data_IF_899420384262
#
_entry.id   IF_899420384262
#
_cell.length_a   1.000
_cell.length_b   1.000
_cell.length_c   1.000
_cell.angle_alpha   90.00
_cell.angle_beta   90.00
_cell.angle_gamma   90.00
#
_symmetry.space_group_name_H-M   'P 1'
#
loop_
_entity.id
_entity.type
_entity.pdbx_description
1 polymer ?
#
# COMPACT_ATOMS: atom_id res chain seq x y z
N UNK A 1 69.37 -0.96 1.48
CA UNK A 1 69.00 -0.34 1.71
C UNK A 1 68.07 -1.25 0.69
N UNK A 2 67.10 -2.04 1.22
CA UNK A 2 67.13 -3.51 0.69
C UNK A 2 65.43 -3.24 0.26
N UNK A 3 65.20 -3.46 -1.60
CA UNK A 3 64.01 -3.41 -2.41
C UNK A 3 62.99 -4.37 -1.57
N UNK A 4 63.23 -5.63 -1.37
CA UNK A 4 62.12 -5.68 -0.48
C UNK A 4 61.40 -5.40 0.86
N UNK A 5 61.66 -3.87 1.13
CA UNK A 5 60.65 -3.30 2.15
C UNK A 5 59.74 -2.59 1.44
N UNK A 6 59.49 -2.72 0.28
CA UNK A 6 58.39 -2.22 -0.46
C UNK A 6 57.31 -2.90 -0.84
N UNK A 7 57.15 -4.00 -1.07
CA UNK A 7 56.71 -5.16 -1.29
C UNK A 7 55.74 -5.76 -0.30
N UNK A 8 55.40 -5.56 1.02
CA UNK A 8 54.86 -6.17 1.40
C UNK A 8 54.07 -5.11 1.97
N UNK A 9 53.67 -3.74 2.26
CA UNK A 9 52.86 -2.96 2.56
C UNK A 9 51.42 -3.21 1.32
N UNK A 10 51.40 -3.59 0.20
CA UNK A 10 50.63 -3.74 -1.09
C UNK A 10 49.54 -4.88 -1.15
N UNK A 11 50.02 -6.13 -0.04
CA UNK A 11 49.16 -6.84 -0.15
C UNK A 11 48.14 -7.14 0.92
N UNK A 12 48.11 -6.13 2.00
CA UNK A 12 46.70 -6.44 3.19
C UNK A 12 45.19 -5.34 2.23
N UNK A 13 44.99 -5.18 1.43
CA UNK A 13 43.89 -4.09 0.69
C UNK A 13 42.49 -4.98 -0.30
N UNK A 14 43.20 -6.13 -0.18
CA UNK A 14 41.98 -7.11 -1.26
C UNK A 14 40.92 -8.07 -1.04
N UNK A 15 40.90 -7.69 0.44
CA UNK A 15 39.80 -8.84 1.51
C UNK A 15 38.93 -8.34 1.62
N UNK A 16 38.57 -6.71 1.88
CA UNK A 16 37.32 -5.87 2.09
C UNK A 16 36.03 -5.35 1.24
N UNK A 17 36.37 -5.93 -0.02
CA UNK A 17 35.15 -5.23 -0.79
C UNK A 17 34.26 -6.53 -1.41
N UNK A 18 34.58 -7.40 -0.82
CA UNK A 18 33.45 -8.75 -1.09
C UNK A 18 32.47 -8.35 -0.47
N UNK A 19 32.23 -7.70 0.90
CA UNK A 19 31.04 -7.81 1.90
C UNK A 19 30.07 -6.62 1.31
N UNK A 20 30.16 -5.67 0.47
CA UNK A 20 29.23 -4.92 0.12
C UNK A 20 28.44 -5.08 -0.88
N UNK A 21 28.19 -6.19 -2.03
CA UNK A 21 27.45 -6.82 -2.63
C UNK A 21 26.25 -8.05 -2.33
N UNK A 22 26.44 -7.67 -0.82
CA UNK A 22 25.21 -8.87 -0.04
C UNK A 22 24.78 -7.92 1.01
N UNK A 23 23.54 -6.65 0.24
CA UNK A 23 23.12 -6.04 0.46
C UNK A 23 22.01 -6.46 -0.35
N UNK A 24 21.54 -7.74 -0.53
CA UNK A 24 20.59 -8.24 -0.90
C UNK A 24 19.28 -7.96 -0.26
N UNK A 25 18.66 -6.33 -0.57
CA UNK A 25 18.24 -5.33 0.20
C UNK A 25 16.91 -6.64 0.95
N UNK A 26 17.53 -6.44 1.98
CA UNK A 26 16.42 -7.62 3.41
C UNK A 26 15.09 -7.06 3.00
N UNK A 27 14.27 -8.14 2.45
CA UNK A 27 12.69 -7.90 2.69
C UNK A 27 12.67 -6.98 3.75
N UNK A 28 12.15 -5.55 3.21
CA UNK A 28 11.67 -5.09 4.67
C UNK A 28 10.64 -6.07 5.73
N UNK A 29 10.86 -6.44 6.65
CA UNK A 29 10.52 -7.27 7.53
C UNK A 29 10.25 -6.31 8.74
N UNK A 30 9.16 -5.63 8.14
CA UNK A 30 8.88 -4.28 9.35
C UNK A 30 7.71 -3.58 8.50
N UNK A 31 6.54 -3.53 9.17
CA UNK A 31 5.31 -2.99 8.93
C UNK A 31 5.41 -1.80 8.55
N UNK A 32 6.42 -1.01 8.29
CA UNK A 32 6.24 0.70 7.86
C UNK A 32 7.18 0.33 5.98
N UNK A 33 5.96 1.09 5.16
CA UNK A 33 6.24 1.27 3.83
C UNK A 33 7.06 2.62 3.55
N UNK A 34 7.91 2.40 2.78
CA UNK A 34 8.96 3.51 2.70
C UNK A 34 8.12 4.59 1.73
N UNK A 35 8.82 5.93 1.62
CA UNK A 35 7.96 6.86 0.72
C UNK A 35 8.48 6.54 -0.87
N UNK A 36 9.96 6.05 -0.80
CA UNK A 36 10.07 5.42 -2.34
C UNK A 36 9.82 4.82 -2.53
N UNK A 37 9.13 3.83 -1.74
CA UNK A 37 8.15 2.43 -2.68
C UNK A 37 6.77 2.68 -2.86
N UNK A 38 6.27 4.05 -2.75
CA UNK A 38 4.61 4.64 -2.77
C UNK A 38 4.25 4.59 -4.29
N UNK A 39 5.15 5.07 -4.98
CA UNK A 39 5.13 4.41 -6.32
C UNK A 39 4.69 3.49 -6.99
N UNK A 40 4.98 2.26 -6.38
CA UNK A 40 4.84 1.16 -6.43
C UNK A 40 3.29 0.93 -6.37
N UNK A 41 2.15 1.74 -5.26
CA UNK A 41 1.28 1.19 -5.06
C UNK A 41 0.18 1.82 -6.50
N UNK A 42 0.80 2.82 -7.11
CA UNK A 42 0.08 3.41 -8.15
C UNK A 42 -0.59 2.30 -9.01
N UNK A 43 -1.67 2.31 -9.34
CA UNK A 43 -2.29 1.10 -10.26
C UNK A 43 -3.93 0.90 -10.06
N UNK A 44 -4.18 0.29 -10.75
CA UNK A 44 -5.97 -0.23 -10.52
C UNK A 44 -6.40 -1.10 -9.49
N UNK A 45 -7.64 -1.23 -8.56
CA UNK A 45 -7.56 -2.09 -7.46
C UNK A 45 -9.19 -2.47 -7.70
N UNK A 46 -9.09 -3.72 -7.73
CA UNK A 46 -10.97 -4.10 -7.67
C UNK A 46 -10.84 -5.20 -6.57
N UNK A 47 -12.23 -5.24 -5.83
CA UNK A 47 -12.95 -5.79 -4.72
C UNK A 47 -13.94 -5.81 -4.22
N UNK A 48 -13.68 -6.16 -2.82
CA UNK A 48 -14.82 -6.18 -2.28
C UNK A 48 -14.61 -5.40 -0.73
N UNK A 49 -15.44 -4.33 -0.45
CA UNK A 49 -15.33 -3.63 1.09
C UNK A 49 -16.11 -3.89 2.05
N UNK A 50 -16.20 -3.62 3.14
CA UNK A 50 -17.38 -3.13 4.34
C UNK A 50 -17.43 -2.02 3.97
N UNK A 51 -18.73 -0.77 3.63
CA UNK A 51 -19.22 0.15 3.24
C UNK A 51 -19.29 1.02 4.67
N UNK A 52 -19.11 2.15 3.89
CA UNK A 52 -18.77 3.39 5.17
C UNK A 52 -19.93 4.03 5.41
N UNK A 53 -20.88 3.70 4.86
CA UNK A 53 -22.58 4.32 5.35
C UNK A 53 -22.68 2.88 6.55
N UNK A 54 -24.24 3.56 7.18
CA UNK A 54 -24.97 2.27 7.69
C UNK A 54 -25.89 1.67 6.81
N UNK A 55 -26.40 2.28 5.66
CA UNK A 55 -27.66 1.89 4.83
C UNK A 55 -26.52 0.48 3.76
N UNK A 56 -25.35 0.83 3.65
CA UNK A 56 -24.74 -0.18 2.68
C UNK A 56 -23.74 -0.80 3.23
N UNK A 57 -23.93 -2.61 3.62
CA UNK A 57 -23.18 -3.49 4.54
C UNK A 57 -21.94 -3.76 3.83
N UNK A 58 -22.35 -3.51 2.57
CA UNK A 58 -21.06 -4.15 1.40
C UNK A 58 -20.61 -3.97 0.03
N UNK A 59 -19.91 -3.12 -0.24
CA UNK A 59 -19.56 -2.58 -1.83
C UNK A 59 -19.05 -3.63 -2.26
N UNK A 60 -18.74 -3.54 -3.84
CA UNK A 60 -17.93 -3.60 -4.59
C UNK A 60 -17.77 -2.47 -5.01
N UNK A 61 -15.47 -2.23 -4.78
CA UNK A 61 -15.13 -1.22 -5.57
C UNK A 61 -14.04 -1.59 -6.31
N UNK A 62 -14.02 -0.32 -6.92
CA UNK A 62 -12.84 0.18 -8.05
C UNK A 62 -12.49 1.21 -7.58
N UNK A 63 -10.55 0.75 -6.96
CA UNK A 63 -10.01 2.20 -6.74
C UNK A 63 -8.93 1.88 -7.73
N UNK A 64 -9.15 3.50 -8.45
CA UNK A 64 -7.36 3.93 -9.12
C UNK A 64 -6.45 4.89 -7.89
N UNK A 65 -5.47 4.62 -7.94
CA UNK A 65 -4.24 5.53 -7.33
C UNK A 65 -3.52 5.75 -7.81
N UNK A 66 -3.26 7.04 -8.30
CA UNK A 66 -2.37 7.86 -9.00
C UNK A 66 -0.97 8.57 -8.24
N UNK A 67 -0.19 8.54 -8.48
CA UNK A 67 1.08 9.47 -7.87
C UNK A 67 0.99 10.86 -8.44
N UNK A 68 1.15 11.81 -7.69
CA UNK A 68 1.40 13.09 -8.09
C UNK A 68 2.84 13.31 -8.78
N UNK A 69 2.37 14.34 -10.01
CA UNK A 69 3.79 14.44 -10.27
C UNK A 69 4.51 15.45 -9.73
N UNK A 70 6.00 15.30 -9.55
CA UNK A 70 7.28 15.86 -9.19
C UNK A 70 6.47 17.53 -8.38
N UNK A 71 5.71 18.13 -8.88
CA UNK A 71 5.62 19.57 -8.67
C UNK A 71 4.07 19.60 -7.58
N UNK A 72 2.89 18.14 -8.08
CA UNK A 72 2.14 17.53 -7.00
C UNK A 72 2.51 17.09 -6.02
N UNK A 73 2.65 17.47 -5.03
CA UNK A 73 3.49 16.96 -3.76
C UNK A 73 2.27 15.78 -3.55
N UNK A 74 1.06 15.88 -4.04
CA UNK A 74 -0.30 14.87 -3.37
C UNK A 74 -0.67 13.56 -4.32
N UNK A 75 -0.27 12.55 -3.54
CA UNK A 75 -0.76 11.52 -4.51
C UNK A 75 -2.52 11.61 -4.82
N UNK A 76 -2.97 11.41 -5.62
CA UNK A 76 -4.44 11.06 -6.02
C UNK A 76 -5.22 9.89 -5.94
N UNK A 77 -6.78 9.92 -5.76
CA UNK A 77 -7.21 8.07 -5.88
C UNK A 77 -8.84 8.83 -6.81
N UNK A 78 -9.44 8.08 -7.31
CA UNK A 78 -10.73 8.00 -8.06
C UNK A 78 -10.98 6.64 -6.97
N UNK A 79 -12.32 6.23 -6.32
CA UNK A 79 -13.04 5.09 -6.13
C UNK A 79 -14.08 4.95 -6.52
N UNK A 80 -14.99 4.28 -7.35
CA UNK A 80 -16.23 4.04 -7.40
C UNK A 80 -16.48 3.04 -6.74
N UNK A 81 -17.50 2.83 -5.88
CA UNK A 81 -18.32 1.69 -5.41
C UNK A 81 -19.68 1.38 -5.25
N UNK A 82 -20.15 0.50 -5.93
CA UNK A 82 -21.52 -0.01 -5.82
C UNK A 82 -21.77 -1.17 -4.72
N UNK A 83 -22.91 -0.22 -3.68
CA UNK A 83 -23.66 -1.31 -2.79
C UNK A 83 -24.57 -2.65 -3.38
N UNK A 84 -23.69 -3.67 -2.61
CA UNK A 84 -24.11 -4.99 -2.74
C UNK A 84 -24.57 -5.80 -1.96
N UNK A 85 -25.02 -5.32 -0.94
CA UNK A 85 -25.52 -5.56 0.55
C UNK A 85 -26.09 -4.59 1.43
N UNK A 86 -27.19 -4.45 1.71
CA UNK A 86 -27.77 -3.57 2.93
C UNK A 86 -28.79 -2.76 2.18
N UNK A 87 -29.71 -2.01 2.63
CA UNK A 87 -31.03 -1.30 2.14
C UNK A 87 -30.89 -0.49 1.25
N UNK A 88 -28.98 0.04 0.50
CA UNK A 88 -28.50 1.04 -0.32
C UNK A 88 -28.31 0.34 -1.79
N UNK A 89 -28.61 -1.44 -1.82
CA UNK A 89 -28.08 -2.05 -2.43
C UNK A 89 -28.22 -1.88 -3.88
N UNK A 90 -29.48 -1.34 -4.43
CA UNK A 90 -29.93 -0.86 -5.55
C UNK A 90 -29.58 0.84 -6.12
N UNK A 91 -28.89 1.28 -4.82
CA UNK A 91 -28.32 2.61 -5.22
C UNK A 91 -27.54 3.06 -6.33
N UNK A 92 -27.73 3.73 -6.80
CA UNK A 92 -26.84 3.98 -8.19
C UNK A 92 -24.85 4.25 -7.75
N UNK A 93 -24.44 3.75 -7.96
CA UNK A 93 -22.87 3.67 -8.49
C UNK A 93 -22.04 4.76 -7.58
N UNK A 94 -21.55 4.88 -6.64
CA UNK A 94 -21.31 6.21 -6.20
C UNK A 94 -19.13 6.62 -6.30
N UNK A 95 -18.98 7.51 -7.16
CA UNK A 95 -17.47 7.73 -7.02
C UNK A 95 -17.15 8.85 -6.56
N UNK A 96 -16.02 8.69 -5.80
CA UNK A 96 -15.20 9.57 -4.87
C UNK A 96 -13.74 9.71 -5.14
N UNK A 97 -13.28 11.11 -4.96
CA UNK A 97 -11.94 11.47 -5.33
C UNK A 97 -11.45 12.29 -4.36
N UNK A 98 -10.16 12.26 -4.31
CA UNK A 98 -9.77 12.33 -3.38
C UNK A 98 -7.85 12.22 -3.04
N UNK A 99 -7.61 12.81 -1.84
CA UNK A 99 -5.57 12.37 -1.67
C UNK A 99 -5.77 11.10 -1.12
N UNK A 100 -4.43 10.18 -1.40
CA UNK A 100 -4.09 8.79 -0.54
C UNK A 100 -2.71 8.86 -0.01
N UNK A 101 -2.46 8.52 1.19
CA UNK A 101 -1.07 8.62 1.75
C UNK A 101 -0.73 7.76 2.82
N UNK A 102 0.33 7.34 2.78
CA UNK A 102 0.76 6.50 3.80
C UNK A 102 0.91 7.09 5.00
N UNK A 103 0.52 6.54 6.11
CA UNK A 103 0.62 7.17 7.42
C UNK A 103 1.83 6.44 8.22
N UNK A 104 2.91 7.37 8.05
CA UNK A 104 4.31 6.78 8.61
C UNK A 104 3.89 6.46 10.00
N UNK A 105 3.25 7.56 10.94
CA UNK A 105 3.33 7.46 12.45
C UNK A 105 2.06 6.11 12.40
N UNK A 106 1.05 5.52 11.96
CA UNK A 106 0.29 4.58 11.73
C UNK A 106 0.25 2.88 11.21
N UNK A 107 1.84 2.81 11.32
CA UNK A 107 2.94 1.96 10.51
C UNK A 107 2.01 1.76 8.92
N UNK A 108 2.49 2.64 8.51
CA UNK A 108 2.53 2.73 7.16
C UNK A 108 0.82 2.24 6.21
N UNK A 109 -0.43 2.64 6.76
CA UNK A 109 -1.65 2.27 6.44
C UNK A 109 -1.53 3.29 5.59
N UNK A 110 -1.97 2.25 4.11
CA UNK A 110 -2.42 3.59 2.77
C UNK A 110 -4.00 4.08 3.70
N UNK A 111 -3.95 5.16 3.29
CA UNK A 111 -5.62 5.91 3.62
C UNK A 111 -5.85 6.39 2.34
N UNK A 112 -7.38 6.83 2.59
CA UNK A 112 -7.95 7.62 1.35
C UNK A 112 -8.78 8.28 2.27
N UNK A 113 -8.22 9.54 1.89
CA UNK A 113 -8.27 11.06 2.74
C UNK A 113 -10.25 11.74 1.95
N UNK A 114 -10.98 11.52 3.13
CA UNK A 114 -12.67 11.89 2.15
C UNK A 114 -13.43 12.79 3.70
N UNK A 115 -13.90 12.99 3.74
CA UNK A 115 -15.51 13.83 4.26
C UNK A 115 -16.51 13.91 3.55
N UNK A 116 -17.25 13.44 4.49
CA UNK A 116 -18.25 13.09 3.95
C UNK A 116 -19.45 14.68 4.15
N UNK A 117 -19.88 15.46 3.41
CA UNK A 117 -20.70 16.67 3.62
C UNK A 117 -22.39 16.62 4.16
N UNK A 118 -22.38 14.89 4.08
CA UNK A 118 -23.99 14.84 4.49
C UNK A 118 -23.74 14.15 6.00
N UNK A 119 -22.65 13.62 6.58
CA UNK A 119 -22.31 13.15 7.88
C UNK A 119 -21.00 13.32 8.24
N UNK A 120 -21.17 14.46 9.03
CA UNK A 120 -20.35 15.46 9.86
C UNK A 120 -18.79 13.98 10.45
N UNK A 121 -19.54 12.95 10.97
CA UNK A 121 -18.79 11.88 11.57
C UNK A 121 -18.37 11.02 11.10
N UNK A 122 -18.37 11.36 9.18
CA UNK A 122 -17.41 10.44 8.08
C UNK A 122 -15.90 11.62 7.68
N UNK A 123 -14.94 10.83 8.53
CA UNK A 123 -13.86 11.74 8.25
C UNK A 123 -12.59 12.07 9.19
N UNK A 124 -11.08 12.10 9.00
CA UNK A 124 -10.92 12.98 7.75
C UNK A 124 -10.40 11.74 6.79
N UNK A 125 -11.17 10.11 6.94
CA UNK A 125 -10.54 9.62 5.59
C UNK A 125 -11.87 8.22 5.88
N UNK A 126 -11.68 7.71 4.91
CA UNK A 126 -12.79 7.14 4.42
C UNK A 126 -12.79 5.41 4.62
N UNK A 127 -11.39 5.18 4.09
CA UNK A 127 -10.95 3.78 4.42
C UNK A 127 -9.54 3.91 4.88
N UNK A 128 -9.02 3.05 5.42
CA UNK A 128 -7.55 2.40 5.62
C UNK A 128 -7.29 0.93 5.45
N UNK A 129 -5.99 0.56 4.76
CA UNK A 129 -5.60 -0.01 4.04
C UNK A 129 -4.18 -1.10 4.82
N UNK A 130 -4.32 -1.94 4.62
CA UNK A 130 -3.21 -2.92 5.01
C UNK A 130 -2.17 -3.05 3.67
N UNK A 131 -0.90 -2.42 3.09
CA UNK A 131 -0.50 -3.24 2.10
C UNK A 131 0.17 -4.24 2.37
N UNK A 132 -0.40 -5.50 1.50
CA UNK A 132 -0.09 -6.63 1.60
C UNK A 132 0.95 -7.36 0.00
N UNK A 133 2.24 -7.93 0.31
CA UNK A 133 2.51 -8.49 -1.39
C UNK A 133 1.58 -9.93 -1.52
N UNK A 134 0.87 -9.32 -2.72
CA UNK A 134 0.21 -10.71 -3.28
C UNK A 134 0.39 -11.20 -3.48
N UNK A 135 0.03 -13.24 -3.12
CA UNK A 135 0.54 -14.19 -2.84
C UNK A 135 0.94 -14.90 -4.25
N UNK A 136 1.56 -15.05 -4.99
CA UNK A 136 1.83 -15.28 -6.04
C UNK A 136 1.69 -16.77 -5.94
N UNK A 137 0.55 -17.27 -6.24
CA UNK A 137 0.44 -19.13 -6.17
C UNK A 137 1.05 -19.38 -7.53
N UNK A 138 2.73 -19.76 -7.45
CA UNK A 138 2.90 -20.63 -8.13
C UNK A 138 3.46 -20.18 -9.82
N UNK A 139 4.38 -19.21 -9.95
CA UNK A 139 5.01 -18.89 -11.23
C UNK A 139 5.54 -17.40 -11.00
N UNK A 140 6.98 -17.76 -11.20
CA UNK A 140 8.21 -16.67 -11.53
C UNK A 140 7.49 -15.29 -10.64
N UNK A 141 8.77 -14.69 -10.27
CA UNK A 141 8.73 -13.33 -9.57
C UNK A 141 8.97 -12.31 -11.18
N UNK A 142 7.31 -12.12 -11.47
CA UNK A 142 7.14 -11.30 -11.70
C UNK A 142 7.12 -10.00 -10.57
N UNK A 143 6.95 -8.45 -11.70
CA UNK A 143 7.02 -7.39 -10.41
C UNK A 143 6.00 -7.76 -9.16
N UNK A 144 6.40 -7.38 -7.76
CA UNK A 144 5.62 -7.27 -6.76
C UNK A 144 4.49 -6.78 -7.18
N UNK A 145 2.94 -7.70 -6.91
CA UNK A 145 2.08 -6.89 -7.04
C UNK A 145 1.64 -7.01 -5.29
N UNK A 146 0.95 -6.08 -5.13
CA UNK A 146 0.23 -5.73 -3.67
C UNK A 146 -1.16 -6.08 -3.40
N UNK A 147 -1.64 -6.22 -3.18
CA UNK A 147 -3.41 -6.26 -2.34
C UNK A 147 -3.44 -5.31 -1.72
N UNK A 148 -4.53 -4.73 -1.37
CA UNK A 148 -4.88 -3.82 -0.07
C UNK A 148 -6.19 -4.48 0.54
N UNK A 149 -5.71 -4.83 1.98
CA UNK A 149 -6.88 -5.18 2.61
C UNK A 149 -7.28 -4.41 3.47
N UNK A 150 -8.32 -4.11 4.14
CA UNK A 150 -9.57 -3.18 4.57
C UNK A 150 -8.63 -3.49 5.96
N UNK A 151 -8.59 -2.65 7.16
CA UNK A 151 -8.36 -2.93 8.21
C UNK A 151 -8.50 -1.43 9.30
N UNK A 152 -9.68 -1.23 9.30
CA UNK A 152 -10.16 -0.10 11.01
C UNK A 152 -9.58 1.31 9.61
N UNK A 153 -9.97 2.58 10.54
CA UNK A 153 -9.47 3.65 10.40
C UNK A 153 -7.52 3.86 10.40
N UNK A 154 -7.16 2.87 11.20
CA UNK A 154 -5.35 2.68 11.64
C UNK A 154 -4.63 1.50 11.18
N UNK A 155 -5.35 0.84 10.37
CA UNK A 155 -4.74 -0.41 10.01
C UNK A 155 -3.99 -1.38 11.06
N UNK A 156 -4.77 -1.43 12.39
CA UNK A 156 -4.20 -2.10 13.71
C UNK A 156 -5.44 -2.50 14.72
N UNK A 157 -6.74 -2.82 14.01
CA UNK A 157 -7.73 -3.37 14.58
C UNK A 157 -7.23 -4.95 15.38
N UNK A 158 -6.65 -5.20 15.03
CA UNK A 158 -5.71 -6.68 15.63
C UNK A 158 -7.47 -7.82 15.19
N UNK A 159 -8.18 -7.53 14.50
CA UNK A 159 -8.59 -8.30 14.13
C UNK A 159 -8.46 -8.84 12.57
N UNK A 160 -8.35 -9.81 12.03
CA UNK A 160 -8.13 -10.08 10.81
C UNK A 160 -9.64 -9.47 10.34
N UNK A 161 -9.37 -9.27 8.55
CA UNK A 161 -10.84 -8.74 8.71
C UNK A 161 -11.49 -9.34 8.42
N UNK A 162 -13.08 -9.16 9.70
CA UNK A 162 -13.97 -10.17 9.87
C UNK A 162 -14.51 -11.04 8.68
N UNK A 163 -13.98 -10.54 7.45
CA UNK A 163 -14.95 -11.62 6.73
C UNK A 163 -13.10 -11.50 5.58
N UNK A 164 -12.47 -12.30 4.66
CA UNK A 164 -11.76 -12.59 3.89
C UNK A 164 -11.87 -12.18 3.15
N UNK A 165 -12.92 -11.67 2.27
CA UNK A 165 -13.19 -10.47 1.13
C UNK A 165 -13.42 -9.48 1.27
N UNK A 166 -13.03 -8.61 2.26
CA UNK A 166 -12.83 -7.07 2.25
C UNK A 166 -11.25 -6.69 2.03
N UNK A 167 -10.93 -7.04 0.88
CA UNK A 167 -10.01 -6.79 0.00
C UNK A 167 -9.42 -6.43 -1.59
N UNK A 168 -8.85 -5.68 -2.04
CA UNK A 168 -8.78 -5.11 -3.14
C UNK A 168 -7.81 -5.57 -3.76
N UNK A 169 -7.50 -6.74 -4.97
CA UNK A 169 -6.74 -6.74 -6.07
C UNK A 169 -6.13 -5.94 -7.16
N UNK A 170 -4.99 -5.77 -7.05
CA UNK A 170 -4.85 -5.33 -8.35
C UNK A 170 -5.17 -6.25 -9.62
N UNK A 171 -5.39 -4.38 -10.47
CA UNK A 171 -5.83 -5.50 -12.09
C UNK A 171 -4.95 -4.66 -12.78
N UNK A 172 -4.47 -5.79 -13.79
CA UNK A 172 -3.24 -5.50 -14.78
C UNK A 172 -4.05 -5.37 -15.97
#
# INVERSE_FOLDING_TARGET
MDKEAMSALLLGLAAAIAAMAADAAQPASGDDWPPQRQQLLAGRYVGKLQGYTRDCETVRADLRLEVGAASETAHRYTLTTTCIAGAARHAAPRTITGVWGIDQMASSCLTLGFEDPDDPQVGPNIYGFRVEEAQTRGRRAAAADYDLAQDGFNCHSGMPPEHADKRLRRVR
#
